data_IF_434176542163
#
_entry.id   IF_434176542163
#
_cell.length_a   1.000
_cell.length_b   1.000
_cell.length_c   1.000
_cell.angle_alpha   90.00
_cell.angle_beta   90.00
_cell.angle_gamma   90.00
#
_symmetry.space_group_name_H-M   'P 1'
#
loop_
_entity.id
_entity.type
_entity.pdbx_description
1 polymer ?
#
# COMPACT_ATOMS: atom_id res chain seq x y z
N UNK A 1 27.95 -36.93 -3.83
CA UNK A 1 26.98 -35.21 -3.52
C UNK A 1 26.46 -34.36 -4.58
N UNK A 2 25.25 -34.56 -4.25
CA UNK A 2 24.27 -33.72 -4.75
C UNK A 2 24.64 -31.97 -4.53
N UNK A 3 25.03 -31.37 -6.32
CA UNK A 3 25.08 -29.94 -5.83
C UNK A 3 24.07 -29.47 -5.69
N UNK A 4 24.56 -28.48 -4.76
CA UNK A 4 23.33 -27.24 -4.36
C UNK A 4 23.21 -26.80 -5.11
N UNK A 5 21.62 -27.09 -5.34
CA UNK A 5 20.86 -25.75 -5.97
C UNK A 5 21.03 -24.30 -6.18
N UNK A 6 21.29 -24.05 -6.90
CA UNK A 6 21.72 -22.31 -7.34
C UNK A 6 20.67 -21.60 -6.58
N UNK A 7 20.63 -20.33 -5.99
CA UNK A 7 19.75 -19.66 -4.91
C UNK A 7 18.61 -19.37 -5.82
N UNK A 8 18.82 -19.26 -7.25
CA UNK A 8 17.74 -18.34 -8.18
C UNK A 8 17.28 -19.75 -8.66
N UNK A 9 17.27 -20.30 -8.34
CA UNK A 9 16.09 -21.92 -8.75
C UNK A 9 15.60 -22.47 -7.52
N UNK A 10 16.02 -21.86 -6.41
CA UNK A 10 15.47 -22.75 -5.09
C UNK A 10 14.27 -21.57 -4.96
N UNK A 11 14.66 -20.06 -5.04
CA UNK A 11 13.64 -19.70 -5.21
C UNK A 11 12.27 -19.33 -5.91
N UNK A 12 12.51 -20.46 -7.69
CA UNK A 12 11.43 -20.13 -7.87
C UNK A 12 10.57 -22.02 -7.69
N UNK A 13 10.88 -22.14 -6.79
CA UNK A 13 10.42 -23.70 -6.06
C UNK A 13 9.54 -23.30 -4.50
N UNK A 14 9.58 -21.65 -4.14
CA UNK A 14 8.93 -21.80 -3.11
C UNK A 14 7.57 -21.72 -3.29
N UNK A 15 6.73 -22.14 -2.33
CA UNK A 15 5.48 -22.29 -2.41
C UNK A 15 4.59 -20.86 -2.47
N UNK A 16 4.92 -19.76 -2.30
CA UNK A 16 4.98 -18.36 -2.55
C UNK A 16 4.57 -17.84 -3.73
N UNK A 17 4.97 -18.64 -4.83
CA UNK A 17 4.66 -18.44 -6.34
C UNK A 17 4.11 -19.52 -6.82
N UNK A 18 3.90 -20.60 -5.97
CA UNK A 18 3.02 -21.69 -6.22
C UNK A 18 2.56 -22.03 -8.07
N UNK A 19 4.43 -22.41 -8.65
CA UNK A 19 4.40 -22.48 -10.23
C UNK A 19 4.58 -23.88 -10.41
N UNK A 20 4.22 -24.05 -11.67
CA UNK A 20 3.95 -25.19 -12.69
C UNK A 20 5.34 -25.73 -12.29
N UNK A 21 5.40 -27.01 -12.47
CA UNK A 21 6.75 -27.95 -12.80
C UNK A 21 7.73 -27.93 -14.20
N UNK A 22 6.78 -26.99 -15.07
CA UNK A 22 7.72 -26.80 -15.67
C UNK A 22 7.27 -25.39 -16.13
N UNK A 23 8.27 -24.09 -16.42
CA UNK A 23 7.91 -22.82 -16.76
C UNK A 23 8.40 -22.63 -17.83
N UNK A 24 7.55 -21.21 -18.54
CA UNK A 24 8.64 -20.50 -19.44
C UNK A 24 9.22 -19.36 -18.66
N UNK A 25 10.51 -18.92 -18.99
CA UNK A 25 10.77 -18.24 -17.80
C UNK A 25 11.92 -17.32 -18.54
N UNK A 26 12.11 -16.03 -18.60
CA UNK A 26 12.43 -14.83 -19.29
C UNK A 26 13.40 -14.02 -17.76
N UNK A 27 14.74 -13.64 -18.43
CA UNK A 27 15.55 -12.49 -17.44
C UNK A 27 15.66 -11.74 -17.64
N UNK A 28 15.76 -10.32 -17.13
CA UNK A 28 16.33 -9.18 -17.45
C UNK A 28 17.11 -8.63 -16.12
N UNK A 29 18.65 -7.66 -16.75
CA UNK A 29 19.32 -7.01 -15.46
C UNK A 29 18.72 -5.41 -15.68
N UNK A 30 18.26 -4.61 -15.20
CA UNK A 30 17.51 -3.69 -15.17
C UNK A 30 18.70 -2.36 -14.83
N UNK A 31 19.56 -1.71 -15.55
CA UNK A 31 20.70 -0.84 -15.31
C UNK A 31 19.74 0.66 -14.83
N UNK A 32 19.21 0.85 -13.55
CA UNK A 32 18.44 2.23 -13.64
C UNK A 32 19.79 3.43 -14.02
N UNK A 33 19.29 4.25 -14.80
CA UNK A 33 19.97 5.45 -15.34
C UNK A 33 19.30 6.29 -14.72
N UNK A 34 19.84 6.91 -13.06
CA UNK A 34 19.54 7.71 -12.38
C UNK A 34 19.36 9.63 -13.23
N UNK A 35 18.12 9.97 -12.85
CA UNK A 35 18.16 11.57 -13.87
C UNK A 35 16.76 11.79 -13.25
N UNK A 36 16.78 13.34 -14.00
CA UNK A 36 15.18 14.40 -14.00
C UNK A 36 14.49 13.67 -15.28
N UNK A 37 13.63 12.89 -14.14
CA UNK A 37 12.99 11.84 -15.48
C UNK A 37 11.35 12.30 -14.75
N UNK A 38 10.34 12.77 -15.98
CA UNK A 38 9.08 12.90 -15.44
C UNK A 38 8.34 11.38 -15.50
N UNK A 39 8.10 11.34 -14.63
CA UNK A 39 7.04 10.23 -13.91
C UNK A 39 5.80 10.00 -14.56
N UNK A 40 5.22 10.87 -14.79
CA UNK A 40 4.01 11.11 -15.37
C UNK A 40 3.89 10.48 -16.97
N UNK A 41 5.17 10.81 -17.67
CA UNK A 41 5.01 10.54 -18.94
C UNK A 41 5.37 9.07 -19.29
N UNK A 42 4.74 8.24 -19.95
CA UNK A 42 5.34 7.26 -20.16
C UNK A 42 6.47 6.82 -21.39
N UNK A 43 7.58 6.21 -20.50
CA UNK A 43 8.83 6.16 -20.96
C UNK A 43 9.37 5.13 -22.40
N UNK A 44 9.48 5.45 -23.29
CA UNK A 44 10.27 4.94 -24.50
C UNK A 44 11.00 3.98 -24.59
N UNK A 45 10.92 2.69 -24.39
CA UNK A 45 12.49 2.13 -24.25
C UNK A 45 12.75 1.52 -25.92
N UNK A 46 13.53 1.18 -26.84
CA UNK A 46 13.45 0.32 -27.91
C UNK A 46 13.54 -0.59 -27.77
N UNK A 47 14.21 -1.67 -26.57
CA UNK A 47 14.77 -2.49 -26.22
C UNK A 47 13.08 -3.56 -25.50
N UNK A 48 13.15 -4.61 -26.12
CA UNK A 48 11.81 -5.62 -26.01
C UNK A 48 12.08 -5.82 -24.74
N UNK A 49 11.21 -6.37 -23.54
CA UNK A 49 11.18 -6.88 -22.10
C UNK A 49 11.82 -8.41 -22.39
N UNK A 50 10.84 -9.03 -23.60
CA UNK A 50 10.99 -10.30 -23.49
C UNK A 50 12.00 -10.90 -24.83
N UNK A 51 13.04 -11.38 -24.80
CA UNK A 51 14.33 -11.52 -25.32
C UNK A 51 14.41 -13.02 -25.56
N UNK A 52 15.14 -13.88 -24.92
CA UNK A 52 15.06 -15.24 -25.10
C UNK A 52 14.04 -15.95 -23.85
N UNK A 53 13.46 -16.75 -24.67
CA UNK A 53 12.57 -17.63 -23.83
C UNK A 53 13.03 -18.84 -23.26
N UNK A 54 13.42 -19.58 -21.61
CA UNK A 54 13.86 -21.01 -21.63
C UNK A 54 12.78 -21.42 -20.80
N UNK A 55 12.39 -22.71 -21.33
CA UNK A 55 11.91 -23.54 -20.27
C UNK A 55 13.01 -24.32 -19.09
N UNK A 56 12.33 -24.29 -17.91
CA UNK A 56 13.04 -24.87 -16.89
C UNK A 56 12.29 -25.24 -16.19
N UNK A 57 12.52 -26.83 -16.06
CA UNK A 57 11.84 -27.73 -15.13
C UNK A 57 12.82 -27.64 -13.53
N UNK A 58 11.31 -27.47 -12.97
CA UNK A 58 11.34 -26.71 -11.09
C UNK A 58 11.28 -28.59 -10.62
N UNK A 59 11.12 -29.45 -11.15
CA UNK A 59 11.38 -31.09 -10.77
C UNK A 59 12.08 -31.62 -10.89
N UNK A 60 13.17 -31.46 -11.39
CA UNK A 60 14.92 -32.04 -11.83
C UNK A 60 15.53 -32.07 -10.71
N UNK A 61 15.11 -31.37 -9.66
CA UNK A 61 16.07 -31.73 -8.47
C UNK A 61 17.35 -30.66 -8.94
N UNK A 62 17.32 -29.22 -9.60
CA UNK A 62 18.35 -28.47 -9.99
C UNK A 62 19.49 -29.51 -10.88
N UNK A 63 18.95 -30.14 -11.55
CA UNK A 63 20.12 -31.16 -12.12
C UNK A 63 20.10 -31.19 -14.06
N UNK A 64 19.75 -30.02 -14.41
CA UNK A 64 19.82 -29.92 -15.87
C UNK A 64 19.48 -28.80 -16.84
N UNK A 65 18.69 -27.49 -15.84
CA UNK A 65 18.67 -26.28 -15.97
C UNK A 65 19.12 -25.53 -15.79
N UNK A 66 20.17 -24.55 -16.15
CA UNK A 66 20.57 -23.24 -15.38
C UNK A 66 19.74 -21.95 -16.10
N UNK A 67 19.22 -20.59 -15.33
CA UNK A 67 18.56 -20.02 -15.49
C UNK A 67 19.44 -18.95 -16.84
N UNK A 68 18.71 -18.53 -18.03
CA UNK A 68 19.00 -17.70 -19.03
C UNK A 68 20.38 -16.32 -17.85
N UNK A 69 21.64 -16.54 -18.96
CA UNK A 69 21.51 -15.41 -18.87
C UNK A 69 20.99 -13.78 -18.66
N UNK A 70 21.50 -12.97 -17.84
CA UNK A 70 20.81 -11.71 -17.15
C UNK A 70 21.09 -10.93 -18.59
N UNK A 71 20.44 -10.51 -19.37
CA UNK A 71 20.71 -9.46 -20.18
C UNK A 71 20.04 -8.41 -19.96
N UNK A 72 21.18 -7.19 -20.03
CA UNK A 72 20.72 -5.93 -19.76
C UNK A 72 19.86 -4.81 -20.18
N UNK A 73 18.91 -3.79 -19.93
CA UNK A 73 18.21 -3.00 -19.83
C UNK A 73 18.13 -1.87 -19.12
N UNK A 74 18.67 -0.73 -19.95
CA UNK A 74 18.89 0.43 -19.32
C UNK A 74 17.32 1.49 -19.42
N UNK A 75 16.91 1.54 -17.88
CA UNK A 75 15.79 2.33 -17.71
C UNK A 75 15.93 3.50 -17.18
N UNK A 76 15.25 4.94 -17.74
CA UNK A 76 15.89 6.00 -17.20
C UNK A 76 14.58 6.33 -15.79
N UNK A 77 14.93 6.33 -14.94
CA UNK A 77 14.28 6.33 -13.68
C UNK A 77 14.42 7.86 -12.53
N UNK A 78 14.19 8.14 -11.92
CA UNK A 78 14.16 9.09 -10.77
C UNK A 78 15.19 8.73 -9.83
N UNK A 79 15.81 9.83 -9.00
CA UNK A 79 16.85 9.41 -7.88
C UNK A 79 16.02 8.47 -6.84
N UNK A 80 17.06 7.88 -6.32
CA UNK A 80 16.14 7.30 -5.08
C UNK A 80 16.19 7.82 -3.92
N UNK A 81 15.48 7.44 -3.28
CA UNK A 81 14.70 8.13 -2.15
C UNK A 81 15.90 8.01 -0.96
N UNK A 82 16.25 8.87 0.09
CA UNK A 82 17.47 8.41 1.00
C UNK A 82 17.02 7.57 1.84
N UNK A 83 18.09 6.87 2.39
CA UNK A 83 17.54 6.03 3.54
C UNK A 83 16.67 6.61 4.66
N UNK A 84 15.63 6.35 5.30
CA UNK A 84 14.85 6.53 6.78
C UNK A 84 15.67 7.07 7.54
N UNK A 85 17.01 6.12 8.33
CA UNK A 85 17.54 6.68 9.07
C UNK A 85 17.33 7.91 10.15
N UNK A 86 16.47 7.28 10.61
CA UNK A 86 15.67 8.64 11.87
C UNK A 86 15.67 9.64 11.33
N UNK A 87 14.47 9.78 9.79
CA UNK A 87 14.62 11.26 9.72
C UNK A 87 13.09 11.85 9.56
N UNK A 88 12.56 10.69 10.07
CA UNK A 88 11.03 11.31 10.23
C UNK A 88 10.38 11.42 11.64
N UNK A 89 11.06 11.47 12.58
CA UNK A 89 10.35 12.18 14.26
C UNK A 89 9.46 13.09 14.15
N UNK A 90 9.30 13.78 12.97
CA UNK A 90 8.59 15.17 13.49
C UNK A 90 6.58 14.39 13.14
N UNK A 91 6.59 13.00 13.02
CA UNK A 91 5.40 12.17 12.20
C UNK A 91 4.91 11.00 13.56
N UNK A 92 3.90 11.45 14.17
CA UNK A 92 3.30 10.49 14.92
C UNK A 92 2.11 9.66 13.89
N UNK A 93 2.25 8.31 14.11
CA UNK A 93 1.01 7.73 12.98
C UNK A 93 0.07 7.01 14.30
N UNK A 94 -1.09 6.90 14.23
CA UNK A 94 -2.16 6.00 14.98
C UNK A 94 -3.27 5.18 14.47
N UNK A 95 -3.32 4.05 14.50
CA UNK A 95 -4.17 2.73 13.62
C UNK A 95 -4.78 2.51 15.39
N UNK A 96 -5.92 2.12 15.31
CA UNK A 96 -6.92 1.09 16.16
C UNK A 96 -7.40 0.05 15.49
N UNK A 97 -7.30 -1.19 15.66
CA UNK A 97 -7.56 -2.25 14.68
C UNK A 97 -7.62 -3.41 15.47
N UNK A 98 -7.91 -4.65 15.21
CA UNK A 98 -8.27 -5.88 16.02
C UNK A 98 -6.99 -6.13 15.95
N UNK A 99 -6.76 -7.35 17.30
CA UNK A 99 -5.13 -8.08 17.08
C UNK A 99 -4.75 -8.65 15.79
N UNK A 100 -5.65 -9.82 15.35
CA UNK A 100 -5.12 -10.17 13.73
C UNK A 100 -4.88 -9.02 13.11
N UNK A 101 -5.72 -8.34 12.51
CA UNK A 101 -5.74 -7.27 11.64
C UNK A 101 -4.36 -6.96 11.40
N UNK A 102 -3.89 -6.29 12.98
CA UNK A 102 -2.62 -5.67 13.47
C UNK A 102 -1.45 -6.63 12.75
N UNK A 103 -1.13 -7.94 13.03
CA UNK A 103 -0.70 -8.67 13.01
C UNK A 103 -0.52 -9.25 11.12
N UNK A 104 -1.68 -8.96 10.34
CA UNK A 104 -1.01 -9.31 9.49
C UNK A 104 -0.78 -7.83 8.22
N UNK A 105 -0.68 -6.96 8.97
CA UNK A 105 -0.69 -5.64 8.60
C UNK A 105 1.48 -5.33 9.24
N UNK A 106 2.06 -5.95 9.76
CA UNK A 106 3.49 -6.31 10.22
C UNK A 106 4.34 -5.83 8.73
N UNK A 107 4.30 -6.74 7.61
CA UNK A 107 5.22 -6.49 6.75
C UNK A 107 5.11 -5.08 5.82
N UNK A 108 4.06 -4.64 5.62
CA UNK A 108 3.29 -3.31 5.09
C UNK A 108 3.92 -2.29 5.74
N UNK A 109 3.51 -2.43 7.40
CA UNK A 109 3.90 -1.47 8.04
C UNK A 109 5.98 -1.17 8.28
N UNK A 110 6.04 -2.37 8.29
CA UNK A 110 7.91 -2.68 7.73
C UNK A 110 7.99 -1.78 6.87
N UNK A 111 7.52 -2.02 5.70
CA UNK A 111 8.25 -1.41 4.53
C UNK A 111 8.33 0.27 4.71
N UNK A 112 7.61 1.21 5.55
CA UNK A 112 7.56 2.51 5.55
C UNK A 112 7.94 2.89 6.80
N UNK A 113 7.61 2.11 8.13
CA UNK A 113 8.07 2.81 8.90
C UNK A 113 9.07 2.32 9.72
N UNK A 114 9.82 0.48 9.11
CA UNK A 114 11.11 0.89 9.52
C UNK A 114 12.75 1.41 9.31
N UNK A 115 13.43 1.51 10.60
CA UNK A 115 14.21 2.53 10.65
C UNK A 115 13.84 3.88 10.66
N UNK A 116 12.78 4.51 10.43
CA UNK A 116 12.10 5.62 9.87
C UNK A 116 12.07 7.10 10.94
N UNK A 117 12.18 6.51 12.48
CA UNK A 117 12.17 7.00 13.21
C UNK A 117 10.69 8.00 13.65
N UNK A 118 9.64 7.63 12.82
CA UNK A 118 8.32 8.02 13.61
C UNK A 118 7.78 6.70 13.85
N UNK A 119 7.09 7.48 15.22
CA UNK A 119 6.28 6.95 16.02
C UNK A 119 4.72 5.98 15.58
N UNK A 120 4.83 4.89 15.95
CA UNK A 120 3.49 4.59 15.49
C UNK A 120 2.59 4.01 17.15
N UNK A 121 1.63 4.63 17.02
CA UNK A 121 0.97 3.94 18.56
C UNK A 121 -0.06 3.03 17.62
N UNK A 122 -0.37 2.20 18.42
CA UNK A 122 -1.20 1.09 18.02
C UNK A 122 -2.43 0.40 18.93
N UNK A 123 -3.41 1.33 19.06
CA UNK A 123 -4.62 0.69 19.97
C UNK A 123 -5.18 -0.64 19.66
N UNK A 124 -5.21 -1.32 20.57
CA UNK A 124 -5.64 -3.24 19.73
C UNK A 124 -7.07 -3.13 20.53
N UNK A 125 -8.34 -3.04 19.55
CA UNK A 125 -9.47 -2.52 19.54
C UNK A 125 -9.91 -3.55 20.39
N UNK A 126 -9.90 -4.73 20.05
CA UNK A 126 -10.34 -5.84 20.77
C UNK A 126 -9.80 -6.34 22.09
N UNK A 127 -8.78 -5.77 22.25
CA UNK A 127 -7.63 -6.13 23.91
C UNK A 127 -8.74 -6.79 25.42
N UNK A 128 -10.07 -5.81 25.23
CA UNK A 128 -11.57 -5.47 25.99
C UNK A 128 -12.22 -7.14 25.53
N UNK A 129 -12.39 -7.74 24.69
CA UNK A 129 -13.28 -9.09 25.09
C UNK A 129 -12.99 -9.43 25.99
N UNK A 130 -14.09 -10.16 26.39
CA UNK A 130 -14.02 -10.95 27.64
C UNK A 130 -13.17 -12.18 27.10
N UNK A 131 -13.24 -12.80 26.17
CA UNK A 131 -12.36 -14.19 25.71
C UNK A 131 -11.07 -13.77 25.18
N UNK A 132 -10.63 -12.47 24.76
CA UNK A 132 -9.50 -12.16 24.57
C UNK A 132 -8.27 -12.39 25.70
N UNK A 133 -7.62 -13.37 24.79
CA UNK A 133 -6.05 -13.58 25.48
C UNK A 133 -5.22 -13.15 24.43
N UNK A 134 -4.51 -12.10 24.15
CA UNK A 134 -3.79 -11.61 23.47
C UNK A 134 -2.63 -10.73 24.07
N UNK A 135 -1.74 -11.54 23.64
CA UNK A 135 0.21 -10.85 24.04
C UNK A 135 0.06 -9.48 23.47
N UNK A 136 0.10 -8.30 23.63
CA UNK A 136 0.30 -6.82 23.39
C UNK A 136 1.98 -6.57 23.24
N UNK A 137 2.26 -6.82 24.33
CA UNK A 137 4.05 -6.81 24.77
C UNK A 137 4.64 -7.46 23.79
N UNK A 138 3.98 -8.93 23.40
CA UNK A 138 4.93 -9.82 22.44
C UNK A 138 4.14 -9.32 20.83
N UNK A 139 3.03 -8.33 20.82
CA UNK A 139 2.82 -7.61 19.38
C UNK A 139 4.01 -6.27 19.31
N UNK A 140 3.91 -5.92 20.55
CA UNK A 140 4.43 -4.52 20.70
C UNK A 140 6.10 -4.74 20.25
N UNK A 141 7.25 -6.24 20.48
CA UNK A 141 7.82 -6.81 20.29
C UNK A 141 8.48 -7.26 18.54
N UNK A 142 7.24 -7.48 18.25
CA UNK A 142 6.98 -7.73 16.96
C UNK A 142 7.07 -6.84 16.08
N UNK A 143 6.51 -5.58 16.48
CA UNK A 143 7.07 -4.12 15.70
C UNK A 143 8.21 -3.76 15.72
N UNK A 144 8.68 -4.19 16.98
CA UNK A 144 10.23 -3.23 16.94
C UNK A 144 11.10 -4.16 16.93
N UNK A 145 11.03 -5.73 16.74
CA UNK A 145 11.82 -6.58 15.75
C UNK A 145 12.01 -5.83 14.05
N UNK A 146 11.29 -5.52 13.91
CA UNK A 146 10.73 -4.62 12.45
C UNK A 146 11.92 -3.49 12.60
N UNK A 147 12.43 -3.10 13.32
CA UNK A 147 12.79 -1.87 13.97
C UNK A 147 11.72 -0.59 13.62
N UNK A 148 10.38 -0.74 14.01
CA UNK A 148 9.78 0.35 14.15
C UNK A 148 9.30 0.72 15.38
N UNK A 149 9.22 2.10 15.83
CA UNK A 149 8.98 2.48 17.15
C UNK A 149 7.74 2.88 17.36
N UNK A 150 7.03 1.33 17.83
CA UNK A 150 5.59 1.22 17.79
C UNK A 150 5.74 1.21 19.49
N UNK A 151 3.95 1.84 20.03
CA UNK A 151 4.23 1.58 20.98
C UNK A 151 2.28 0.45 20.83
N UNK A 152 2.23 -0.58 22.11
CA UNK A 152 0.62 -0.83 21.28
C UNK A 152 0.33 -0.73 22.85
N UNK A 153 -1.23 -0.55 23.04
CA UNK A 153 -1.91 -0.60 24.05
C UNK A 153 -3.37 -0.77 24.13
N UNK A 154 -3.80 -1.48 25.00
CA UNK A 154 -4.83 -1.63 25.13
C UNK A 154 -6.08 0.04 25.18
N UNK A 155 -7.10 -0.26 24.23
CA UNK A 155 -8.29 1.10 24.82
C UNK A 155 -8.40 1.13 26.07
N UNK A 156 -8.03 2.74 25.93
CA UNK A 156 -8.24 3.59 27.35
C UNK A 156 -9.74 3.37 27.41
N UNK A 157 -10.75 3.80 26.51
CA UNK A 157 -12.11 3.57 26.41
C UNK A 157 -12.76 2.78 26.31
N UNK A 158 -12.89 2.18 27.35
CA UNK A 158 -13.30 0.44 27.76
C UNK A 158 -15.23 0.28 27.44
N UNK A 159 -15.86 1.54 27.56
CA UNK A 159 -17.45 1.14 27.00
C UNK A 159 -17.38 2.65 26.21
N UNK A 160 -18.39 2.51 25.18
CA UNK A 160 -18.99 3.30 23.66
C UNK A 160 -19.14 4.61 24.64
N UNK A 161 -18.97 5.93 23.88
CA UNK A 161 -19.62 6.98 24.74
C UNK A 161 -21.34 6.98 23.37
N UNK A 162 -22.31 6.91 24.44
CA UNK A 162 -23.47 7.44 23.39
C UNK A 162 -22.90 8.80 22.52
N UNK A 163 -23.97 8.42 20.50
CA UNK A 163 -24.15 9.50 19.87
C UNK A 163 -25.62 10.20 20.45
N UNK A 164 -25.50 11.71 19.52
CA UNK A 164 -26.01 12.47 19.86
C UNK A 164 -28.08 11.54 19.57
N UNK A 165 -27.99 10.65 18.93
CA UNK A 165 -29.01 9.93 18.68
C UNK A 165 -29.10 8.29 19.09
N UNK A 166 -28.45 8.14 19.73
CA UNK A 166 -28.64 6.69 21.15
C UNK A 166 -29.46 7.01 21.99
N UNK A 167 -30.62 6.12 21.56
CA UNK A 167 -31.64 6.50 22.79
C UNK A 167 -30.96 6.33 24.53
N UNK A 168 -31.76 6.76 25.22
CA UNK A 168 -31.45 7.16 26.53
C UNK A 168 -31.41 5.78 27.07
N UNK A 169 -32.26 5.14 27.25
CA UNK A 169 -32.22 3.89 27.78
C UNK A 169 -31.66 2.45 27.13
N UNK A 170 -30.74 2.87 26.21
CA UNK A 170 -29.97 1.88 25.27
C UNK A 170 -28.79 1.23 25.77
N UNK A 171 -28.37 0.40 26.18
CA UNK A 171 -26.70 -0.12 27.19
C UNK A 171 -25.64 0.51 25.68
N UNK A 172 -24.70 0.46 26.51
CA UNK A 172 -24.09 1.53 25.61
C UNK A 172 -22.90 0.30 25.27
N UNK A 173 -21.86 -0.22 24.30
CA UNK A 173 -21.36 -0.94 23.11
C UNK A 173 -20.09 -1.70 24.24
N UNK A 174 -19.92 -2.49 24.67
CA UNK A 174 -18.85 -3.15 25.34
C UNK A 174 -18.86 -4.06 25.15
N UNK A 175 -17.11 -4.30 24.53
CA UNK A 175 -15.88 -3.10 24.25
C UNK A 175 -16.88 -1.91 23.42
N UNK A 176 -15.70 -0.95 23.65
CA UNK A 176 -15.96 0.44 22.66
C UNK A 176 -16.01 0.04 20.97
N UNK A 177 -16.75 1.04 20.50
CA UNK A 177 -16.39 0.70 19.10
C UNK A 177 -15.12 1.30 18.32
N UNK A 178 -14.55 0.44 17.65
CA UNK A 178 -13.29 0.44 16.86
C UNK A 178 -13.53 2.12 15.83
N UNK A 179 -14.48 2.78 15.76
CA UNK A 179 -14.68 3.91 15.17
C UNK A 179 -14.77 4.62 16.00
N UNK A 180 -15.01 4.96 17.32
CA UNK A 180 -14.55 5.55 18.50
C UNK A 180 -13.30 5.65 19.17
N UNK A 181 -12.66 4.59 18.84
CA UNK A 181 -11.49 4.83 18.89
C UNK A 181 -10.53 5.36 18.34
N UNK A 182 -10.72 4.94 17.01
CA UNK A 182 -10.11 5.81 15.58
C UNK A 182 -10.08 6.98 15.68
N UNK A 183 -11.21 7.86 15.69
CA UNK A 183 -11.47 8.94 16.88
C UNK A 183 -10.77 9.40 17.64
N UNK A 184 -10.25 8.39 18.78
CA UNK A 184 -9.57 8.93 19.82
C UNK A 184 -8.03 8.81 19.86
N UNK A 185 -7.84 8.35 18.34
CA UNK A 185 -6.50 8.19 18.55
C UNK A 185 -5.13 9.64 18.23
N UNK A 186 -6.34 10.35 18.28
CA UNK A 186 -5.62 11.94 18.27
C UNK A 186 -5.15 11.86 19.95
N UNK A 187 -6.00 11.89 20.89
CA UNK A 187 -5.72 11.94 22.35
C UNK A 187 -4.72 11.10 22.83
N UNK A 188 -4.40 9.65 22.35
CA UNK A 188 -3.68 8.68 22.16
C UNK A 188 -2.23 9.39 21.65
N UNK A 189 -2.33 9.33 20.40
CA UNK A 189 -0.98 9.96 20.07
C UNK A 189 -0.17 11.16 20.74
N UNK A 190 -1.36 12.49 21.27
CA UNK A 190 -0.59 13.26 21.76
C UNK A 190 -0.27 13.24 23.22
N UNK A 191 -0.62 12.09 23.71
CA UNK A 191 0.43 11.37 25.11
C UNK A 191 1.62 11.18 24.59
N UNK A 192 2.17 10.52 23.26
CA UNK A 192 3.00 10.39 23.35
C UNK A 192 3.92 10.89 22.17
N UNK A 193 3.67 12.03 21.68
CA UNK A 193 4.08 13.33 21.35
C UNK A 193 5.13 14.19 21.67
N UNK A 194 6.24 14.45 20.98
CA UNK A 194 7.45 14.83 21.33
C UNK A 194 7.67 16.02 21.17
N UNK A 195 8.83 17.10 21.56
CA UNK A 195 8.74 18.26 21.08
C UNK A 195 9.12 18.39 19.37
N UNK A 196 9.49 17.15 18.79
CA UNK A 196 9.83 17.20 17.12
C UNK A 196 8.79 17.06 16.57
N UNK A 197 7.80 16.71 17.13
CA UNK A 197 6.78 16.17 16.84
C UNK A 197 5.74 17.36 15.84
N UNK A 198 5.32 17.29 14.74
CA UNK A 198 4.82 18.56 13.53
C UNK A 198 3.36 17.42 13.38
N UNK A 199 2.97 16.96 13.19
CA UNK A 199 2.09 16.26 12.41
C UNK A 199 1.44 14.94 13.40
N UNK A 200 0.19 14.65 13.00
CA UNK A 200 -0.72 13.15 13.75
C UNK A 200 -0.77 12.67 12.54
N UNK A 201 -0.85 11.59 11.92
CA UNK A 201 -1.54 11.00 11.10
C UNK A 201 -2.58 9.52 12.03
N UNK A 202 -3.54 10.02 11.73
CA UNK A 202 -4.50 8.78 11.76
C UNK A 202 -5.01 8.01 10.82
N UNK A 203 -5.07 7.09 10.85
CA UNK A 203 -4.51 5.70 9.76
C UNK A 203 -6.04 4.59 10.02
N UNK A 204 -5.63 4.23 8.88
CA UNK A 204 -6.06 2.89 9.26
C UNK A 204 -4.98 1.20 8.78
N UNK A 205 -5.50 0.04 9.97
CA UNK A 205 -4.70 -0.44 9.64
C UNK A 205 -3.59 -1.57 8.34
N UNK A 206 -5.10 -0.62 6.94
CA UNK A 206 -4.77 -1.29 5.85
C UNK A 206 -4.53 0.06 4.82
N UNK A 207 -3.90 1.09 5.84
CA UNK A 207 -3.20 2.10 4.67
C UNK A 207 -1.90 1.55 4.33
N UNK A 208 -0.99 2.28 3.37
CA UNK A 208 0.19 1.72 2.85
C UNK A 208 0.56 3.11 1.93
N UNK A 209 1.62 3.29 2.58
CA UNK A 209 2.56 4.51 1.73
C UNK A 209 4.26 3.58 1.13
N UNK A 210 4.24 3.83 0.01
CA UNK A 210 5.18 3.39 -0.53
C UNK A 210 6.54 3.92 -0.45
N UNK A 211 6.66 4.94 0.30
CA UNK A 211 7.30 5.67 1.36
C UNK A 211 7.37 6.69 1.70
N UNK A 212 8.10 7.13 3.04
CA UNK A 212 7.57 8.40 3.66
C UNK A 212 8.23 9.55 3.17
N UNK A 213 9.15 9.54 2.49
CA UNK A 213 10.10 10.93 1.71
C UNK A 213 8.82 11.56 0.81
N UNK A 214 8.10 11.29 -0.14
CA UNK A 214 7.29 11.87 -0.94
C UNK A 214 5.88 12.72 -0.03
N UNK A 215 5.91 11.46 1.43
CA UNK A 215 4.67 11.83 2.32
C UNK A 215 5.60 13.03 3.19
N UNK A 216 6.48 13.44 3.61
CA UNK A 216 6.95 14.04 4.69
C UNK A 216 7.44 15.45 3.49
N UNK A 217 7.43 15.19 1.93
CA UNK A 217 7.82 16.44 1.52
C UNK A 217 6.50 17.51 0.92
N UNK A 218 5.32 16.86 1.10
CA UNK A 218 4.24 17.10 0.87
C UNK A 218 3.58 17.77 2.52
N UNK A 219 3.66 17.50 3.48
CA UNK A 219 3.83 18.00 4.75
C UNK A 219 4.33 18.65 4.86
N UNK A 220 5.38 18.94 4.33
CA UNK A 220 6.37 20.05 4.57
C UNK A 220 6.06 21.79 4.04
N UNK A 221 5.13 21.24 2.83
CA UNK A 221 4.60 22.12 2.29
C UNK A 221 3.34 23.18 2.98
N UNK A 222 3.29 22.57 3.99
CA UNK A 222 2.11 23.28 5.55
C UNK A 222 2.72 23.53 6.32
N UNK A 223 2.13 25.02 6.67
CA UNK A 223 2.45 25.47 8.23
C UNK A 223 2.46 24.38 9.15
N UNK A 224 3.15 23.45 10.04
CA UNK A 224 2.66 23.08 11.04
C UNK A 224 2.30 23.40 12.68
N UNK A 225 2.56 24.67 12.28
CA UNK A 225 2.65 25.86 13.71
C UNK A 225 0.74 26.30 13.75
N UNK A 226 0.47 26.58 12.78
CA UNK A 226 -1.06 26.84 12.42
C UNK A 226 -1.53 25.75 12.59
N UNK A 227 -3.45 25.33 12.99
CA UNK A 227 -4.49 24.51 12.98
C UNK A 227 -4.47 24.19 11.34
N UNK A 228 -3.90 23.03 11.30
CA UNK A 228 -3.44 22.37 9.90
C UNK A 228 -4.54 21.08 9.62
N UNK A 229 -5.54 20.94 8.64
CA UNK A 229 -6.13 19.82 8.71
C UNK A 229 -6.42 19.03 7.06
N UNK A 230 -5.19 18.33 6.88
CA UNK A 230 -4.89 17.52 5.84
C UNK A 230 -5.29 15.91 5.53
N UNK A 231 -6.00 15.31 4.38
CA UNK A 231 -6.05 14.07 4.05
C UNK A 231 -6.77 14.49 2.81
N UNK A 232 -7.58 13.06 2.32
CA UNK A 232 -8.10 13.34 1.16
C UNK A 232 -9.54 12.66 0.99
N UNK A 233 -10.69 12.72 0.32
CA UNK A 233 -12.14 12.86 -0.06
C UNK A 233 -11.64 11.58 -0.68
N UNK A 234 -13.16 10.33 -0.73
CA UNK A 234 -13.05 9.13 -1.00
C UNK A 234 -13.45 9.05 -2.62
N UNK A 235 -12.30 8.39 -3.57
CA UNK A 235 -12.09 8.43 -4.57
C UNK A 235 -13.58 7.87 -5.40
N UNK A 236 -14.47 7.94 -4.76
CA UNK A 236 -15.69 7.35 -5.38
C UNK A 236 -16.82 8.73 -4.86
N UNK A 237 -17.87 8.91 -5.88
CA UNK A 237 -18.82 9.96 -5.68
C UNK A 237 -19.74 9.53 -4.89
N UNK A 238 -20.43 8.03 -4.39
CA UNK A 238 -21.05 7.47 -3.62
C UNK A 238 -20.67 7.20 -2.12
N UNK A 239 -19.34 7.37 -2.11
CA UNK A 239 -18.31 7.67 -0.44
C UNK A 239 -19.11 8.98 -0.11
N UNK A 240 -18.76 9.87 -0.86
CA UNK A 240 -18.65 11.28 -0.74
C UNK A 240 -20.29 11.98 -0.24
N UNK A 241 -21.39 11.31 -1.20
CA UNK A 241 -22.92 10.91 -0.77
C UNK A 241 -23.27 10.93 0.22
N UNK A 242 -22.88 9.55 0.78
CA UNK A 242 -23.42 8.82 2.04
C UNK A 242 -22.79 9.48 3.43
N UNK A 243 -21.73 9.31 3.17
CA UNK A 243 -20.31 9.90 4.34
C UNK A 243 -20.02 11.50 4.88
N UNK A 244 -19.96 12.38 3.70
CA UNK A 244 -19.94 13.31 3.47
C UNK A 244 -18.54 14.20 3.22
N UNK A 245 -18.83 15.00 3.15
CA UNK A 245 -17.35 15.92 2.58
C UNK A 245 -16.28 16.02 3.79
N UNK A 246 -15.30 14.97 4.27
CA UNK A 246 -14.46 14.66 5.37
C UNK A 246 -13.41 13.73 4.50
N UNK A 247 -11.78 14.55 5.44
CA UNK A 247 -11.23 13.57 4.92
C UNK A 247 -11.41 11.69 5.37
N UNK A 248 -11.08 10.86 4.47
CA UNK A 248 -11.00 9.38 5.07
C UNK A 248 -10.10 8.94 5.67
N UNK A 249 -10.57 8.09 6.59
CA UNK A 249 -8.85 7.12 7.63
C UNK A 249 -8.10 6.77 6.39
N UNK A 250 -8.52 5.63 5.88
CA UNK A 250 -8.04 5.14 5.20
C UNK A 250 -6.53 6.00 4.01
N UNK A 251 -7.43 7.04 3.77
CA UNK A 251 -6.26 7.58 2.45
C UNK A 251 -4.97 8.49 3.37
N UNK A 252 -5.31 7.99 4.96
CA UNK A 252 -4.59 8.97 5.72
C UNK A 252 -5.07 10.30 6.05
N UNK A 253 -5.11 10.71 7.28
CA UNK A 253 -5.77 12.21 7.79
C UNK A 253 -4.32 12.87 8.52
N UNK A 254 -4.12 13.94 8.09
CA UNK A 254 -2.82 14.26 9.15
C UNK A 254 -3.25 15.92 9.84
N UNK A 255 -2.85 15.56 11.43
CA UNK A 255 -4.05 16.88 12.16
C UNK A 255 -1.97 17.32 12.38
N UNK A 256 -2.59 18.94 12.08
CA UNK A 256 -1.14 19.79 12.88
C UNK A 256 -1.12 19.86 14.09
N UNK A 257 0.35 19.72 15.21
CA UNK A 257 0.11 20.16 16.81
C UNK A 257 -1.02 20.94 17.41
N UNK A 258 -1.00 22.14 16.43
CA UNK A 258 -2.12 23.28 16.95
C UNK A 258 -3.20 22.87 16.77
N UNK A 259 -3.84 21.81 15.83
CA UNK A 259 -5.18 21.72 15.96
C UNK A 259 -5.34 20.21 16.83
N UNK A 260 -4.48 19.48 17.01
CA UNK A 260 -4.51 18.39 17.93
C UNK A 260 -4.95 18.70 19.26
N UNK A 261 -4.26 19.85 19.80
CA UNK A 261 -4.52 20.44 21.19
C UNK A 261 -5.46 21.19 21.31
N UNK A 262 -6.33 21.36 20.12
CA UNK A 262 -7.15 22.36 20.25
C UNK A 262 -8.68 21.36 20.08
N UNK A 263 -8.75 19.93 19.84
CA UNK A 263 -9.47 19.03 19.49
C UNK A 263 -9.47 18.42 20.93
N UNK A 264 -7.83 18.02 21.38
CA UNK A 264 -8.10 17.07 22.63
C UNK A 264 -9.16 17.38 23.37
N UNK A 265 -9.74 18.32 24.57
CA UNK A 265 -10.16 19.26 25.56
C UNK A 265 -11.98 19.05 24.96
N UNK A 266 -12.29 18.58 23.36
CA UNK A 266 -14.09 18.31 23.14
C UNK A 266 -14.04 16.61 22.78
N UNK A 267 -12.89 15.68 22.13
CA UNK A 267 -12.92 14.79 21.93
C UNK A 267 -14.35 13.67 21.97
N UNK A 268 -14.62 14.06 23.39
CA UNK A 268 -15.44 13.43 24.64
C UNK A 268 -16.83 13.79 23.87
N UNK A 269 -16.97 15.09 24.14
CA UNK A 269 -18.07 15.62 23.92
C UNK A 269 -18.37 15.81 22.29
N UNK A 270 -17.76 15.43 21.64
CA UNK A 270 -17.85 15.46 20.07
C UNK A 270 -17.89 13.86 19.52
N UNK A 271 -18.19 12.98 20.50
CA UNK A 271 -18.82 11.49 20.32
C UNK A 271 -20.41 11.91 20.70
N UNK A 272 -20.36 12.35 21.45
CA UNK A 272 -22.02 12.99 22.28
C UNK A 272 -22.99 13.74 21.21
N UNK A 273 -21.90 14.49 20.74
CA UNK A 273 -22.68 15.59 19.77
C UNK A 273 -22.97 14.98 18.19
N UNK A 274 -22.02 14.22 17.40
CA UNK A 274 -22.09 13.73 16.47
C UNK A 274 -23.33 12.96 16.37
N UNK A 275 -23.98 12.48 14.77
CA UNK A 275 -24.85 12.01 14.02
C UNK A 275 -24.30 10.33 13.54
N UNK A 276 -22.69 10.88 12.99
CA UNK A 276 -22.17 10.02 12.55
C UNK A 276 -21.89 8.95 13.23
N UNK A 277 -21.47 7.75 12.47
CA UNK A 277 -20.82 6.27 13.23
C UNK A 277 -19.50 5.78 13.36
N UNK A 278 -19.01 6.87 12.01
CA UNK A 278 -17.40 6.85 11.58
C UNK A 278 -16.64 7.47 12.64
N UNK A 279 -15.62 7.39 13.17
CA UNK A 279 -14.36 7.82 13.33
C UNK A 279 -13.86 9.32 12.45
N UNK A 280 -14.02 8.89 11.37
CA UNK A 280 -13.54 10.31 10.21
C UNK A 280 -15.02 11.41 10.29
N UNK A 281 -15.99 11.04 10.39
CA UNK A 281 -17.50 12.14 10.97
C UNK A 281 -16.90 12.39 11.92
N UNK A 282 -16.69 11.54 12.81
CA UNK A 282 -16.42 12.39 14.43
C UNK A 282 -15.50 13.15 14.12
N UNK A 283 -14.22 12.89 13.52
CA UNK A 283 -13.62 14.16 13.66
C UNK A 283 -13.52 15.56 12.83
N UNK A 284 -14.49 15.20 11.60
CA UNK A 284 -14.58 16.14 10.62
C UNK A 284 -15.63 16.93 11.80
N UNK A 285 -16.80 16.34 12.09
CA UNK A 285 -17.62 17.19 13.40
C UNK A 285 -17.08 17.95 14.12
N UNK A 286 -16.14 17.44 14.56
CA UNK A 286 -15.61 17.83 16.19
C UNK A 286 -14.70 19.35 15.28
N UNK A 287 -13.79 19.04 14.55
CA UNK A 287 -12.86 20.16 13.92
C UNK A 287 -13.90 21.28 13.75
N UNK A 288 -14.90 20.83 13.11
CA UNK A 288 -16.10 22.38 12.29
C UNK A 288 -17.04 22.74 13.79
N UNK A 289 -17.57 21.96 14.58
CA UNK A 289 -18.02 22.48 15.83
C UNK A 289 -17.05 23.28 16.95
N UNK A 290 -15.62 23.21 16.71
CA UNK A 290 -14.40 23.75 17.45
C UNK A 290 -13.82 24.68 17.19
N UNK A 291 -13.67 24.77 15.88
CA UNK A 291 -12.54 25.54 14.64
C UNK A 291 -12.73 26.23 13.88
N UNK A 292 -12.20 27.22 13.01
CA UNK A 292 -12.42 27.62 11.94
C UNK A 292 -11.71 27.03 10.76
N UNK A 293 -10.96 26.06 10.83
CA UNK A 293 -10.10 25.04 10.21
C UNK A 293 -10.97 24.34 9.12
N UNK A 294 -10.29 24.08 7.84
CA UNK A 294 -10.73 23.83 6.61
C UNK A 294 -10.32 22.12 6.51
N UNK A 295 -10.37 21.16 5.84
CA UNK A 295 -9.96 20.57 4.84
C UNK A 295 -8.88 20.66 3.79
N UNK A 296 -7.95 20.59 4.03
CA UNK A 296 -7.24 21.03 2.98
C UNK A 296 -7.22 19.54 1.90
N UNK A 297 -7.44 19.42 0.51
CA UNK A 297 -7.67 17.79 0.17
C UNK A 297 -6.54 17.69 -0.76
N UNK A 298 -5.46 16.69 -0.22
CA UNK A 298 -4.37 16.23 -0.36
C UNK A 298 -4.37 15.33 -1.85
N UNK A 299 -3.54 15.53 -3.26
CA UNK A 299 -3.29 14.99 -3.89
C UNK A 299 -2.83 13.65 -3.77
N UNK A 300 -3.09 12.52 -4.49
CA UNK A 300 -1.98 11.41 -4.52
C UNK A 300 -2.08 10.25 -3.01
N UNK A 301 -3.03 11.01 -2.21
CA UNK A 301 -3.66 9.93 -1.36
C UNK A 301 -5.02 9.55 -1.81
N UNK A 302 -5.08 8.32 -1.69
CA UNK A 302 -6.02 7.15 -2.20
C UNK A 302 -6.93 6.21 -1.16
N UNK A 303 -8.37 6.97 -0.86
CA UNK A 303 -9.05 6.17 0.18
C UNK A 303 -9.83 4.85 -0.72
N UNK A 304 -9.15 4.77 -2.21
CA UNK A 304 -9.19 3.17 -2.28
C UNK A 304 -10.23 2.55 -2.06
N UNK A 305 -11.30 3.16 -2.31
CA UNK A 305 -12.89 2.28 -2.03
C UNK A 305 -13.54 1.58 -3.40
N UNK A 306 -12.33 0.89 -3.95
CA UNK A 306 -12.49 0.07 -5.06
C UNK A 306 -12.73 -1.78 -4.57
N UNK A 307 -13.61 -2.32 -5.38
CA UNK A 307 -14.11 -3.59 -5.14
C UNK A 307 -13.49 -4.67 -6.07
N UNK A 308 -13.46 -5.81 -6.20
CA UNK A 308 -13.13 -6.53 -6.92
C UNK A 308 -11.54 -6.28 -8.01
N UNK A 309 -11.32 -5.82 -9.01
CA UNK A 309 -9.82 -6.03 -9.76
C UNK A 309 -9.11 -4.98 -9.55
N UNK A 310 -8.61 -4.39 -9.22
CA UNK A 310 -7.95 -2.48 -8.90
C UNK A 310 -6.72 -3.00 -9.88
N UNK A 311 -6.56 -3.70 -11.05
CA UNK A 311 -5.59 -3.95 -12.14
C UNK A 311 -5.54 -2.02 -12.75
N UNK A 312 -6.84 -2.08 -13.52
CA UNK A 312 -6.48 -0.57 -13.86
C UNK A 312 -6.31 0.43 -13.07
N UNK A 313 -6.30 0.49 -11.72
CA UNK A 313 -5.21 1.33 -11.17
C UNK A 313 -3.72 1.60 -11.10
N UNK A 314 -3.76 0.26 -10.76
CA UNK A 314 -1.92 -0.27 -10.18
C UNK A 314 -1.29 0.33 -12.24
N UNK A 315 -1.74 -0.30 -12.92
CA UNK A 315 -1.52 -0.59 -14.18
C UNK A 315 -1.69 1.56 -14.61
N UNK A 316 -2.10 2.15 -14.33
CA UNK A 316 -2.62 3.42 -14.85
C UNK A 316 -1.51 4.56 -14.65
N UNK A 317 -0.37 4.01 -13.72
CA UNK A 317 1.01 4.48 -13.94
C UNK A 317 0.97 5.45 -13.03
N UNK A 318 -0.33 5.93 -12.22
CA UNK A 318 -0.49 7.21 -11.18
C UNK A 318 0.18 7.00 -10.07
N UNK A 319 0.49 8.57 -9.88
CA UNK A 319 1.62 8.77 -8.40
C UNK A 319 0.74 8.43 -7.54
N UNK A 320 0.95 7.42 -6.18
CA UNK A 320 0.69 7.62 -4.69
C UNK A 320 1.34 7.81 -3.62
N UNK A 321 1.27 8.87 -2.95
CA UNK A 321 1.46 8.62 -1.58
C UNK A 321 0.70 7.85 -0.62
N UNK A 322 -0.39 7.37 -0.61
CA UNK A 322 -1.20 6.58 0.18
C UNK A 322 -2.16 5.44 -1.08
N UNK A 323 -2.32 4.17 -0.60
CA UNK A 323 -3.28 3.94 -1.06
C UNK A 323 -4.11 2.36 0.11
N UNK A 324 -5.50 2.36 -0.11
CA UNK A 324 -6.00 1.70 0.90
C UNK A 324 -6.80 0.55 0.46
N UNK A 325 -7.24 -0.08 1.30
CA UNK A 325 -8.25 -1.45 1.47
C UNK A 325 -7.29 -2.85 0.65
N UNK A 326 -6.16 -2.65 0.49
CA UNK A 326 -5.26 -3.70 -0.24
C UNK A 326 -5.32 -4.99 0.34
N UNK A 327 -6.07 -5.26 1.76
CA UNK A 327 -6.02 -6.50 2.43
C UNK A 327 -7.23 -7.06 3.00
N UNK A 328 -8.39 -5.88 2.91
CA UNK A 328 -9.59 -5.86 3.03
C UNK A 328 -10.83 -5.42 2.44
N UNK A 329 -10.64 -5.26 1.19
CA UNK A 329 -11.65 -5.17 0.40
C UNK A 329 -11.43 -5.29 -1.09
N UNK A 330 -9.81 -5.41 -1.90
CA UNK A 330 -8.85 -6.29 -2.30
C UNK A 330 -8.06 -6.96 -1.65
N UNK A 331 -7.24 -7.88 -2.26
CA UNK A 331 -5.81 -8.09 -2.27
C UNK A 331 -4.67 -7.92 -2.82
N UNK A 332 -4.34 -7.07 -2.38
CA UNK A 332 -2.45 -6.73 -3.13
C UNK A 332 -1.62 -6.84 -2.29
N UNK A 333 -0.52 -7.54 -3.14
CA UNK A 333 0.81 -7.42 -2.04
C UNK A 333 1.66 -5.64 -2.46
N UNK A 334 1.05 -4.63 -1.81
CA UNK A 334 1.53 -3.41 -2.02
C UNK A 334 2.88 -3.29 -1.30
N UNK A 335 3.62 -4.05 -0.47
CA UNK A 335 4.91 -4.35 0.49
C UNK A 335 5.96 -4.50 -0.91
N UNK A 336 5.54 -5.73 -1.31
CA UNK A 336 6.56 -6.12 -2.38
C UNK A 336 6.28 -5.39 -3.92
N UNK A 337 5.08 -4.89 -4.55
CA UNK A 337 5.08 -3.90 -5.11
C UNK A 337 5.72 -2.81 -5.55
N UNK A 338 5.81 -1.88 -3.93
CA UNK A 338 6.71 -0.78 -3.67
C UNK A 338 7.79 -1.41 -3.10
N UNK A 339 8.36 -2.56 -3.36
CA UNK A 339 9.68 -2.49 -2.87
C UNK A 339 10.98 -2.17 -4.10
N UNK A 340 10.90 -1.97 -5.77
CA UNK A 340 10.97 -1.11 -6.27
C UNK A 340 11.66 0.69 -5.88
N UNK A 341 10.75 0.94 -5.07
CA UNK A 341 11.15 2.32 -4.46
C UNK A 341 12.63 2.32 -3.84
N UNK A 342 13.18 1.53 -3.06
CA UNK A 342 14.50 1.49 -2.46
C UNK A 342 15.66 1.44 -3.82
N UNK A 343 15.16 1.33 -5.23
CA UNK A 343 16.27 0.88 -6.13
C UNK A 343 15.95 2.97 -6.41
N UNK A 344 14.82 3.11 -6.64
CA UNK A 344 14.64 4.35 -7.37
C UNK A 344 13.67 5.33 -7.46
N UNK A 345 13.41 5.70 -6.07
CA UNK A 345 12.89 5.93 -5.10
C UNK A 345 11.34 6.30 -5.79
N UNK A 346 11.07 7.11 -6.98
CA UNK A 346 9.35 7.62 -6.91
C UNK A 346 8.92 6.79 -8.62
N UNK A 347 10.22 5.47 -8.69
CA UNK A 347 9.77 4.88 -10.22
C UNK A 347 8.32 3.96 -10.02
N UNK A 348 7.97 3.88 -8.72
CA UNK A 348 6.40 2.81 -8.07
C UNK A 348 5.55 3.57 -9.12
N UNK A 349 4.70 2.16 -9.81
CA UNK A 349 3.96 1.98 -11.09
C UNK A 349 4.30 3.60 -12.05
N UNK A 350 5.47 3.58 -12.10
CA UNK A 350 6.24 4.28 -12.88
C UNK A 350 6.25 3.25 -14.85
N UNK A 351 5.80 4.07 -15.52
CA UNK A 351 5.68 2.75 -17.03
C UNK A 351 6.12 3.28 -18.13
N UNK A 352 6.94 2.18 -18.57
CA UNK A 352 7.50 1.91 -19.82
C UNK A 352 7.01 1.48 -20.78
N UNK A 353 6.99 1.57 -22.15
CA UNK A 353 7.14 1.04 -23.02
C UNK A 353 8.21 0.42 -23.63
N UNK A 354 8.29 -0.78 -23.49
CA UNK A 354 9.65 -1.54 -24.31
C UNK A 354 9.24 -2.47 -25.46
N UNK A 355 9.94 -2.16 -26.84
CA UNK A 355 9.62 -2.63 -28.01
C UNK A 355 8.61 -1.98 -28.44
N UNK A 356 7.87 -2.58 -28.95
CA UNK A 356 6.73 -2.10 -30.02
C UNK A 356 5.89 -3.03 -29.54
N UNK A 357 5.36 -3.94 -28.45
CA UNK A 357 4.50 -4.54 -27.99
C UNK A 357 3.91 -4.86 -26.54
N UNK A 358 5.09 -4.30 -25.46
CA UNK A 358 5.39 -4.49 -24.19
C UNK A 358 4.81 -3.10 -23.12
N UNK A 359 4.08 -2.80 -22.20
CA UNK A 359 4.00 -2.31 -21.21
C UNK A 359 4.48 -2.92 -19.82
N UNK A 360 5.08 -1.86 -19.29
CA UNK A 360 5.21 -2.27 -18.01
C UNK A 360 5.03 -1.34 -16.85
N UNK A 361 3.96 -1.49 -15.50
CA UNK A 361 3.72 -1.10 -15.09
C UNK A 361 4.68 -1.30 -13.55
N UNK A 362 5.33 -1.00 -13.37
CA UNK A 362 6.98 -0.81 -12.35
C UNK A 362 6.22 -1.24 -11.25
N UNK A 363 6.78 -2.58 -10.50
CA UNK A 363 6.20 -3.19 -9.36
C UNK A 363 4.70 -3.49 -9.51
N UNK A 364 3.96 -3.74 -10.46
CA UNK A 364 2.42 -4.40 -10.95
C UNK A 364 2.77 -4.98 -11.69
N UNK A 365 2.39 -4.98 -13.04
CA UNK A 365 2.26 -5.63 -14.08
C UNK A 365 3.01 -5.46 -15.57
N UNK A 366 3.15 -6.80 -16.60
CA UNK A 366 3.73 -6.79 -17.47
C UNK A 366 2.32 -6.94 -18.28
N UNK A 367 2.23 -6.10 -19.72
CA UNK A 367 0.96 -6.37 -20.23
C UNK A 367 1.92 -6.50 -21.34
N UNK A 368 1.17 -7.04 -22.27
CA UNK A 368 1.92 -7.77 -23.75
C UNK A 368 0.65 -7.82 -24.98
N UNK A 369 0.60 -6.39 -25.79
CA UNK A 369 -0.25 -6.30 -26.55
C UNK A 369 0.00 -7.07 -28.19
N UNK A 370 -0.30 -8.24 -28.15
CA UNK A 370 -0.46 -8.96 -29.38
C UNK A 370 -0.05 -8.37 -30.63
N UNK A 371 -0.65 -7.39 -31.17
CA UNK A 371 -1.16 -6.49 -32.24
C UNK A 371 -0.20 -5.78 -32.29
N UNK A 372 0.68 -5.31 -31.18
CA UNK A 372 1.68 -4.30 -30.89
C UNK A 372 0.74 -3.37 -29.87
N UNK A 373 1.56 -2.49 -29.35
CA UNK A 373 0.88 -0.79 -28.85
C UNK A 373 -0.04 0.01 -30.00
N UNK A 374 -0.96 -0.04 -30.54
CA UNK A 374 -1.42 0.98 -31.51
C UNK A 374 -1.09 2.50 -31.17
N UNK A 375 -0.76 2.99 -31.90
CA UNK A 375 0.12 4.17 -31.86
C UNK A 375 -1.38 5.07 -31.26
N UNK A 376 -2.87 4.31 -31.39
CA UNK A 376 -3.49 5.26 -31.04
C UNK A 376 -4.58 5.17 -29.82
N UNK A 377 -3.36 4.57 -28.57
CA UNK A 377 -3.92 4.14 -27.76
C UNK A 377 -3.53 4.78 -26.75
N UNK A 378 -4.66 5.56 -26.01
CA UNK A 378 -4.26 7.08 -24.95
C UNK A 378 -3.82 6.07 -23.65
N UNK A 379 -2.44 5.82 -23.81
CA UNK A 379 -2.10 5.42 -22.09
C UNK A 379 -2.36 6.51 -20.60
N UNK A 380 -2.43 7.50 -21.21
CA UNK A 380 -3.47 9.04 -20.63
C UNK A 380 -4.56 8.39 -19.35
N UNK A 381 -5.28 7.17 -20.00
CA UNK A 381 -6.58 6.93 -19.30
C UNK A 381 -6.27 5.39 -18.64
N UNK A 382 -7.16 5.29 -17.94
CA UNK A 382 -7.30 4.10 -17.07
C UNK A 382 -8.47 3.17 -17.25
N UNK A 383 -7.81 1.66 -17.23
CA UNK A 383 -8.68 1.11 -17.36
C UNK A 383 -9.85 0.38 -16.64
N UNK A 384 -11.38 0.51 -16.62
CA UNK A 384 -12.33 0.54 -15.77
C UNK A 384 -12.46 -1.47 -15.38
N UNK A 385 -11.23 -1.68 -14.59
CA UNK A 385 -11.39 -3.05 -13.74
C UNK A 385 -12.47 -3.49 -12.48
N UNK A 386 -12.42 -2.57 -12.04
CA UNK A 386 -13.00 -2.41 -10.38
C UNK A 386 -14.58 -1.76 -10.79
N UNK A 387 -14.64 -2.51 -9.38
CA UNK A 387 -16.62 -2.13 -8.89
C UNK A 387 -16.05 -1.05 -7.98
N UNK A 388 -17.06 -0.06 -7.84
CA UNK A 388 -17.47 0.94 -6.71
C UNK A 388 -18.26 0.41 -5.81
N UNK A 389 -18.09 1.39 -4.23
CA UNK A 389 -19.41 0.58 -3.42
C UNK A 389 -20.48 1.42 -4.33
N UNK A 390 -21.33 0.47 -4.85
CA UNK A 390 -23.04 0.94 -5.06
C UNK A 390 -23.12 1.47 -6.25
N UNK A 391 -22.16 1.56 -7.50
CA UNK A 391 -22.57 1.56 -8.61
C UNK A 391 -21.49 2.19 -9.76
N UNK A 392 -21.59 2.57 -10.76
CA UNK A 392 -20.09 3.28 -11.90
C UNK A 392 -20.11 4.87 -12.27
N UNK A 393 -20.81 5.67 -10.66
CA UNK A 393 -21.06 7.12 -10.84
C UNK A 393 -19.48 7.30 -10.88
N UNK A 394 -18.98 8.17 -11.47
CA UNK A 394 -17.63 9.03 -10.99
C UNK A 394 -16.61 8.33 -10.36
N UNK A 395 -16.33 7.00 -10.78
CA UNK A 395 -14.76 6.12 -11.43
C UNK A 395 -13.91 7.06 -11.76
N UNK A 396 -12.64 7.24 -11.59
CA UNK A 396 -11.51 7.58 -12.80
C UNK A 396 -11.22 6.82 -14.32
N UNK A 397 -12.51 5.66 -14.27
CA UNK A 397 -12.13 4.61 -15.20
C UNK A 397 -12.53 5.06 -16.67
N UNK A 398 -11.80 4.39 -17.31
CA UNK A 398 -12.57 4.58 -18.94
C UNK A 398 -12.66 3.02 -19.52
N UNK A 399 -12.66 2.93 -21.05
CA UNK A 399 -13.06 1.54 -21.43
C UNK A 399 -11.94 0.76 -21.00
N UNK A 400 -12.41 -0.78 -21.16
CA UNK A 400 -11.51 -1.47 -20.84
C UNK A 400 -10.81 -2.28 -22.13
N UNK A 401 -9.23 -2.41 -22.00
CA UNK A 401 -9.30 -3.34 -22.95
C UNK A 401 -8.21 -4.36 -22.57
N UNK A 402 -8.76 -5.43 -23.55
CA UNK A 402 -8.55 -6.99 -22.91
C UNK A 402 -6.79 -6.97 -22.85
N UNK A 403 -5.94 -6.62 -21.55
CA UNK A 403 -5.03 -6.76 -21.57
C UNK A 403 -4.54 -8.07 -20.48
N UNK A 404 -3.53 -9.25 -21.15
CA UNK A 404 -3.14 -10.23 -19.46
C UNK A 404 -2.22 -9.44 -18.73
N UNK A 405 -2.71 -9.20 -17.93
CA UNK A 405 -2.06 -9.00 -16.41
C UNK A 405 -1.42 -9.90 -15.27
N UNK A 406 0.08 -10.01 -15.40
CA UNK A 406 0.39 -10.89 -14.38
C UNK A 406 0.80 -10.18 -13.04
N UNK A 407 0.73 -11.07 -12.00
CA UNK A 407 0.71 -10.78 -10.75
C UNK A 407 2.57 -10.41 -10.66
N UNK A 408 2.62 -9.39 -9.68
CA UNK A 408 4.35 -9.48 -9.56
C UNK A 408 4.55 -9.83 -8.19
N UNK A 409 5.31 -10.93 -7.73
CA UNK A 409 6.34 -11.19 -6.59
C UNK A 409 7.81 -10.04 -6.64
N UNK A 410 8.22 -9.75 -5.64
CA UNK A 410 9.30 -9.22 -4.73
C UNK A 410 10.20 -9.67 -3.98
N UNK A 411 11.35 -9.86 -3.73
CA UNK A 411 12.47 -10.46 -3.14
C UNK A 411 13.86 -9.55 -3.06
N UNK A 412 14.03 -9.13 -1.41
CA UNK A 412 15.23 -8.18 -1.59
C UNK A 412 16.18 -9.42 -1.09
N UNK A 413 17.19 -9.55 -1.21
CA UNK A 413 18.28 -10.52 -0.80
C UNK A 413 19.55 -9.50 -0.42
N UNK A 414 20.37 -10.00 0.62
CA UNK A 414 21.50 -9.64 0.66
C UNK A 414 22.46 -8.04 0.69
N UNK A 415 23.53 -7.59 0.76
CA UNK A 415 24.19 -6.54 0.90
C UNK A 415 25.08 -6.51 -0.21
N UNK A 416 25.10 -6.04 -1.68
CA UNK A 416 23.92 -4.86 -1.76
C UNK A 416 22.94 -5.60 -2.18
N UNK A 417 21.79 -5.67 -1.62
CA UNK A 417 20.30 -5.94 -2.10
C UNK A 417 20.09 -6.08 -3.58
N UNK A 418 20.21 -7.18 -4.29
CA UNK A 418 19.49 -7.00 -5.75
C UNK A 418 18.48 -7.26 -5.23
N UNK A 419 17.26 -6.08 -6.16
CA UNK A 419 15.98 -6.39 -5.49
C UNK A 419 15.46 -7.08 -7.10
N UNK A 420 14.83 -8.20 -6.65
CA UNK A 420 14.37 -9.54 -7.88
C UNK A 420 12.96 -8.92 -8.15
N UNK A 421 12.09 -8.70 -9.08
CA UNK A 421 10.77 -8.78 -8.85
C UNK A 421 10.71 -9.83 -10.05
N UNK A 422 9.39 -10.63 -9.87
CA UNK A 422 9.04 -11.66 -10.72
C UNK A 422 7.05 -11.37 -11.12
N UNK A 423 7.09 -11.31 -12.78
CA UNK A 423 5.77 -11.26 -13.17
C UNK A 423 5.19 -12.31 -13.73
N UNK A 424 4.07 -12.86 -13.16
CA UNK A 424 3.74 -14.67 -13.28
C UNK A 424 2.45 -14.65 -14.11
N UNK A 425 2.56 -14.80 -15.38
CA UNK A 425 0.92 -15.42 -15.78
C UNK A 425 0.86 -16.69 -15.95
N UNK A 426 0.01 -17.25 -15.34
CA UNK A 426 -0.69 -18.23 -14.80
C UNK A 426 -1.82 -18.90 -15.95
N UNK A 427 -0.97 -20.52 -16.52
CA UNK A 427 -2.30 -21.11 -17.27
C UNK A 427 -3.31 -21.21 -16.61
N UNK A 428 -4.25 -20.71 -17.54
CA UNK A 428 -5.68 -20.73 -16.78
C UNK A 428 -6.75 -21.92 -17.03
N UNK A 429 -6.24 -22.89 -16.22
CA UNK A 429 -7.34 -23.86 -15.27
C UNK A 429 -6.84 -24.83 -14.85
N UNK A 430 -7.49 -25.14 -13.60
CA UNK A 430 -7.25 -26.70 -12.59
C UNK A 430 -7.34 -27.47 -13.73
N UNK A 431 -8.73 -27.54 -14.55
CA UNK A 431 -8.88 -28.76 -15.49
C UNK A 431 -7.83 -28.96 -16.55
N UNK A 432 -7.11 -27.72 -16.88
CA UNK A 432 -5.80 -28.05 -17.67
C UNK A 432 -4.66 -28.62 -16.88
N UNK A 433 -4.39 -28.13 -15.90
CA UNK A 433 -3.27 -28.89 -14.88
C UNK A 433 -3.50 -30.25 -15.00
N UNK A 434 -4.99 -31.11 -14.74
CA UNK A 434 -4.97 -32.52 -14.62
C UNK A 434 -5.45 -33.18 -16.26
N UNK A 435 -4.89 -32.38 -17.32
CA UNK A 435 -4.41 -33.09 -18.15
C UNK A 435 -3.48 -33.31 -19.18
N UNK A 436 -2.44 -32.26 -18.82
CA UNK A 436 -0.91 -32.48 -19.20
C UNK A 436 0.20 -31.81 -19.16
N UNK A 437 0.94 -33.22 -18.73
CA UNK A 437 2.47 -32.41 -18.41
C UNK A 437 2.84 -30.99 -19.41
N UNK A 438 2.21 -30.53 -19.71
CA UNK A 438 2.87 -29.32 -20.80
C UNK A 438 2.16 -27.83 -20.65
N UNK A 439 1.07 -27.56 -19.83
CA UNK A 439 0.97 -26.45 -19.34
C UNK A 439 2.27 -25.81 -18.18
N UNK A 440 2.08 -24.61 -18.77
CA UNK A 440 3.83 -23.62 -18.71
C UNK A 440 2.96 -22.53 -18.51
N UNK A 441 3.14 -22.04 -16.53
CA UNK A 441 3.58 -20.71 -16.13
C UNK A 441 4.35 -19.85 -16.95
N UNK A 442 4.17 -18.88 -17.66
CA UNK A 442 5.55 -17.60 -18.03
C UNK A 442 5.80 -17.10 -16.94
N UNK A 443 6.96 -16.98 -16.58
CA UNK A 443 7.84 -16.00 -15.61
C UNK A 443 8.79 -15.03 -16.30
N UNK A 444 8.64 -13.62 -16.18
CA UNK A 444 9.42 -12.70 -16.35
C UNK A 444 9.85 -12.10 -15.10
N UNK A 445 11.47 -12.21 -14.89
CA UNK A 445 12.10 -11.56 -13.56
C UNK A 445 13.36 -10.16 -14.28
N UNK A 446 12.94 -9.99 -13.28
CA UNK A 446 13.81 -8.31 -13.38
C UNK A 446 14.45 -7.92 -12.38
N UNK A 447 15.86 -8.29 -12.45
CA UNK A 447 16.79 -8.05 -11.42
C UNK A 447 17.33 -6.60 -11.51
N UNK A 448 16.95 -5.75 -10.18
CA UNK A 448 17.38 -4.29 -10.42
C UNK A 448 19.11 -4.58 -10.20
N UNK A 449 20.12 -4.10 -10.84
CA UNK A 449 21.47 -3.23 -10.15
C UNK A 449 21.07 -2.27 -9.73
N UNK A 450 22.00 -2.36 -7.91
CA UNK A 450 21.61 -1.27 -7.06
C UNK A 450 22.48 -0.05 -7.07
#
# INVERSE_FOLDING_TARGET
MSKACPQDLEFLRTKDLALTQKIVYTRRCIRPVRGDVDRDVVANVSSPLVTTKTILNLADGCSSAEPPPCEPLSLHVPPAYPKPEHQYQHLVFGVASSYGRLQDALPTFAHWLSGSGAALIVVVADADQPDANFDLAALEAAYRNLSIDATVIAPKLKTGLPRKDTPANEPLPSPAPVEQLHFLLIRDMLEFATPQTQWLGVLDDDTFFPSLHPLSGMLQQHNHSAPVWLGALADNLESIRKWGYMSYGGAGVFLSMPLARQLAPHLDSCIRKTTIISGDGMLRDCIYLNTPTKLTVVPELYQHDMRGDPAGFYESGRRVLSVHHWKSWYNAPVDKMAAVVRVCGDCFLQRFRLGDDTLLANGYSVSVYRAGLLPTLDLGRIEGTWGGWGGSDFDFKSYRLVGVAEEPAATVNGVPAKLRQFYVHRTTTEEEKKGKDSAMDEVIELVWEG
#
